data_IF_673969422874
#
_entry.id   IF_673969422874
#
_cell.length_a   1.000
_cell.length_b   1.000
_cell.length_c   1.000
_cell.angle_alpha   90.00
_cell.angle_beta   90.00
_cell.angle_gamma   90.00
#
_symmetry.space_group_name_H-M   'P 1'
#
loop_
_entity.id
_entity.type
_entity.pdbx_description
1 polymer ?
#
# COMPACT_ATOMS: atom_id res chain seq x y z
N UNK A 1 15.27 7.04 -26.61
CA UNK A 1 16.31 7.88 -24.98
C UNK A 1 16.98 9.24 -26.21
N UNK A 2 16.27 10.79 -26.28
CA UNK A 2 17.12 11.92 -26.54
C UNK A 2 17.68 12.52 -25.32
N UNK A 3 17.40 12.24 -24.22
CA UNK A 3 18.35 13.02 -23.10
C UNK A 3 19.55 12.54 -22.41
N UNK A 4 20.16 13.94 -22.00
CA UNK A 4 21.66 13.81 -21.52
C UNK A 4 21.35 12.62 -20.09
N UNK A 5 20.11 12.82 -19.50
CA UNK A 5 19.89 12.31 -18.22
C UNK A 5 18.71 10.94 -18.29
N UNK A 6 19.79 10.37 -17.68
CA UNK A 6 19.58 8.71 -17.33
C UNK A 6 18.79 8.93 -15.89
N UNK A 7 19.65 9.63 -15.32
CA UNK A 7 19.07 9.46 -13.33
C UNK A 7 19.29 10.86 -13.16
N UNK A 8 18.56 11.22 -12.29
CA UNK A 8 18.82 12.96 -11.49
C UNK A 8 18.41 13.47 -12.39
N UNK A 9 18.16 13.57 -13.13
CA UNK A 9 17.79 14.59 -14.42
C UNK A 9 16.17 15.23 -13.90
N UNK A 10 15.46 16.26 -14.56
CA UNK A 10 14.30 16.99 -14.69
C UNK A 10 13.08 16.22 -14.63
N UNK A 11 12.83 14.81 -14.64
CA UNK A 11 11.95 14.06 -14.97
C UNK A 11 11.74 13.17 -13.69
N UNK A 12 12.41 13.22 -12.71
CA UNK A 12 11.96 12.61 -11.24
C UNK A 12 10.95 14.09 -10.40
N UNK A 13 11.85 15.08 -10.43
CA UNK A 13 11.20 16.00 -9.85
C UNK A 13 9.42 16.62 -10.74
N UNK A 14 9.29 16.55 -11.88
CA UNK A 14 8.76 16.64 -12.57
C UNK A 14 7.31 15.66 -12.44
N UNK A 15 7.99 14.24 -12.33
CA UNK A 15 6.93 13.11 -11.68
C UNK A 15 6.27 13.48 -9.97
N UNK A 16 7.39 13.67 -9.33
CA UNK A 16 7.07 14.04 -7.78
C UNK A 16 5.73 15.15 -7.61
N UNK A 17 6.01 16.55 -8.42
CA UNK A 17 4.87 16.96 -8.54
C UNK A 17 3.66 16.53 -8.81
N UNK A 18 3.55 16.07 -10.39
CA UNK A 18 2.41 15.21 -10.55
C UNK A 18 2.20 14.67 -9.62
N UNK A 19 2.24 13.71 -9.27
CA UNK A 19 1.88 13.00 -8.16
C UNK A 19 0.84 13.28 -7.23
N UNK A 20 2.36 14.60 -6.44
CA UNK A 20 1.95 15.06 -5.27
C UNK A 20 0.66 16.00 -5.55
N UNK A 21 0.56 16.87 -6.59
CA UNK A 21 -1.01 17.27 -6.97
C UNK A 21 -1.92 17.08 -7.50
N UNK A 22 -1.87 15.96 -8.31
CA UNK A 22 -3.09 15.22 -8.16
C UNK A 22 -3.76 14.57 -7.06
N UNK A 23 -3.05 14.07 -5.87
CA UNK A 23 -3.03 13.54 -4.93
C UNK A 23 -3.75 14.79 -3.41
N UNK A 24 -3.14 16.02 -3.68
CA UNK A 24 -3.07 17.22 -3.07
C UNK A 24 -2.59 17.50 -2.13
N UNK A 25 -1.20 16.85 -2.04
CA UNK A 25 -0.17 16.59 -0.94
C UNK A 25 0.96 17.79 -1.57
N UNK A 26 1.78 18.68 -0.35
CA UNK A 26 2.41 19.62 -1.00
C UNK A 26 3.59 18.70 -1.60
N UNK A 27 4.50 17.79 -0.80
CA UNK A 27 5.66 17.21 -1.56
C UNK A 27 5.42 15.78 -2.00
N UNK A 28 6.58 15.64 -3.10
CA UNK A 28 6.51 13.81 -3.32
C UNK A 28 8.00 13.42 -3.55
N UNK A 29 8.00 12.22 -2.79
CA UNK A 29 10.21 11.91 -2.74
C UNK A 29 9.79 10.68 -3.64
N UNK A 30 9.87 10.89 -4.90
CA UNK A 30 9.91 9.19 -5.98
C UNK A 30 10.98 8.01 -5.42
N UNK A 31 10.95 7.43 -5.33
CA UNK A 31 12.18 6.17 -4.78
C UNK A 31 11.74 4.84 -5.93
N UNK A 32 12.88 4.19 -5.71
CA UNK A 32 13.31 2.88 -6.74
C UNK A 32 11.47 1.32 -6.75
N UNK A 33 11.22 2.12 -5.67
CA UNK A 33 9.82 1.15 -4.55
C UNK A 33 9.18 1.34 -3.90
N UNK A 34 7.83 0.92 -3.54
CA UNK A 34 7.14 1.22 -2.61
C UNK A 34 7.70 0.67 -1.25
N UNK A 35 8.64 0.09 -1.07
CA UNK A 35 9.30 -1.03 -0.32
C UNK A 35 10.24 0.05 0.65
N UNK A 36 11.19 0.64 -0.26
CA UNK A 36 12.28 1.95 -0.23
C UNK A 36 11.29 3.53 0.64
N UNK A 37 9.99 3.34 -0.24
CA UNK A 37 8.86 4.45 0.46
C UNK A 37 8.91 4.25 1.58
N UNK A 38 8.17 3.20 2.29
CA UNK A 38 8.22 2.79 3.68
C UNK A 38 8.76 2.78 4.27
N UNK A 39 10.10 2.60 4.15
CA UNK A 39 11.38 2.31 4.97
C UNK A 39 12.04 3.82 5.06
N UNK A 40 12.07 4.61 4.11
CA UNK A 40 12.46 6.45 4.75
C UNK A 40 11.29 6.69 5.36
N UNK A 41 10.05 6.30 4.80
CA UNK A 41 8.97 7.17 5.95
C UNK A 41 9.21 6.42 7.27
N UNK A 42 9.32 5.85 7.93
CA UNK A 42 9.86 4.90 8.86
C UNK A 42 11.01 5.91 9.43
N UNK A 43 11.76 5.78 8.50
CA UNK A 43 13.32 6.37 9.31
C UNK A 43 12.84 7.98 9.59
N UNK A 44 12.03 8.75 8.44
CA UNK A 44 11.44 10.43 8.52
C UNK A 44 10.82 10.77 10.28
N UNK A 45 10.44 9.68 10.39
CA UNK A 45 9.30 9.34 11.86
C UNK A 45 10.09 9.49 12.74
N UNK A 46 11.36 8.60 13.05
CA UNK A 46 12.56 8.48 13.82
C UNK A 46 12.27 7.54 14.03
N UNK A 47 11.57 6.20 13.37
CA UNK A 47 11.70 4.99 13.77
C UNK A 47 12.82 4.12 13.86
N UNK A 48 13.12 3.35 14.76
CA UNK A 48 14.41 2.84 15.41
C UNK A 48 14.25 1.80 16.45
N UNK A 49 15.55 1.45 16.91
CA UNK A 49 15.37 0.67 17.83
C UNK A 49 14.53 0.77 19.53
N UNK A 50 13.56 0.06 19.88
CA UNK A 50 13.00 0.13 21.13
C UNK A 50 11.67 0.71 20.60
N UNK A 51 11.52 1.25 19.55
CA UNK A 51 9.95 1.69 19.11
C UNK A 51 9.37 0.28 18.07
N UNK A 52 7.40 0.36 18.59
CA UNK A 52 6.78 -0.78 18.04
C UNK A 52 6.15 0.28 16.50
N UNK A 53 5.68 -0.80 15.26
CA UNK A 53 5.00 -0.48 14.36
C UNK A 53 3.94 -1.29 14.53
N UNK A 54 2.82 -1.32 14.14
CA UNK A 54 1.50 -1.88 13.83
C UNK A 54 1.36 -1.65 12.75
N UNK A 55 0.58 -3.04 12.17
CA UNK A 55 -0.08 -2.82 10.59
C UNK A 55 -0.97 -4.37 10.37
N UNK A 56 -1.44 -4.07 9.21
CA UNK A 56 -2.49 -5.11 8.77
C UNK A 56 -2.04 -6.05 8.70
N UNK A 57 -2.35 -7.36 9.09
CA UNK A 57 -2.07 -8.73 8.72
C UNK A 57 -2.34 -9.14 6.87
N UNK A 58 -2.93 -8.35 6.66
CA UNK A 58 -3.56 -8.36 5.19
C UNK A 58 -3.02 -7.69 4.87
N UNK A 59 -1.78 -7.86 4.41
CA UNK A 59 -1.10 -6.42 3.24
C UNK A 59 0.02 -7.57 2.40
N UNK A 60 1.21 -6.52 1.46
CA UNK A 60 2.32 -7.64 1.27
C UNK A 60 3.37 -7.10 2.18
N UNK A 61 4.20 -7.82 2.38
CA UNK A 61 5.30 -7.88 3.67
C UNK A 61 6.25 -6.49 3.77
N UNK A 62 5.84 -5.77 2.81
CA UNK A 62 6.74 -4.77 2.75
C UNK A 62 6.21 -3.91 4.12
N UNK A 63 4.90 -3.92 4.41
CA UNK A 63 4.52 -2.78 5.11
C UNK A 63 4.56 -2.89 6.42
N UNK A 64 5.43 -4.61 6.85
CA UNK A 64 5.88 -5.28 8.05
C UNK A 64 7.57 -4.97 8.12
N UNK A 65 7.57 -5.41 6.97
CA UNK A 65 9.40 -5.13 6.56
C UNK A 65 10.08 -4.15 7.34
N UNK A 66 9.42 -2.97 6.69
CA UNK A 66 9.89 -1.67 6.68
C UNK A 66 9.64 -0.98 8.48
N UNK A 67 9.47 -1.55 9.33
CA UNK A 67 9.83 -1.54 10.89
C UNK A 67 10.98 -2.39 11.34
N UNK A 68 11.40 -3.39 10.49
CA UNK A 68 12.40 -3.89 11.15
C UNK A 68 13.58 -3.92 10.51
N UNK A 69 13.28 -3.20 9.11
CA UNK A 69 14.33 -2.32 8.37
C UNK A 69 14.92 -1.48 9.25
N UNK A 70 14.41 -0.45 10.07
CA UNK A 70 14.16 0.64 11.05
C UNK A 70 14.82 0.00 12.04
N UNK A 71 15.16 -1.35 12.53
CA UNK A 71 15.53 -2.03 13.96
C UNK A 71 14.35 -2.20 15.08
N UNK A 72 13.05 -1.72 14.22
CA UNK A 72 12.01 -1.70 15.50
C UNK A 72 10.68 -2.77 15.66
N UNK A 73 10.73 -3.07 16.42
CA UNK A 73 9.43 -4.09 16.75
C UNK A 73 8.17 -4.24 15.28
N UNK A 74 7.45 -4.71 15.22
CA UNK A 74 6.30 -4.76 13.95
C UNK A 74 4.95 -6.05 15.07
N UNK A 75 4.20 -5.51 14.73
CA UNK A 75 2.98 -6.65 15.46
C UNK A 75 1.70 -6.18 14.56
N UNK A 76 0.26 -6.76 14.82
CA UNK A 76 -0.28 -6.63 13.52
C UNK A 76 -1.99 -6.37 14.35
N UNK A 77 -2.72 -5.73 13.51
CA UNK A 77 -4.20 -5.53 14.03
C UNK A 77 -4.76 -6.28 12.96
N UNK A 78 -5.95 -6.94 13.23
CA UNK A 78 -6.63 -7.40 12.75
C UNK A 78 -7.74 -6.80 11.96
N UNK A 79 -8.11 -7.52 10.82
CA UNK A 79 -9.32 -6.61 9.60
C UNK A 79 -10.71 -6.59 9.95
N UNK A 80 -11.38 -5.78 9.83
CA UNK A 80 -13.17 -5.81 9.29
C UNK A 80 -13.04 -6.71 8.26
N UNK A 81 -14.39 -7.62 8.47
CA UNK A 81 -14.75 -8.83 7.92
C UNK A 81 -15.14 -7.81 6.48
N UNK A 82 -15.49 -6.90 6.59
CA UNK A 82 -16.44 -6.73 5.19
C UNK A 82 -15.74 -5.66 4.30
N UNK A 83 -14.37 -4.96 5.29
CA UNK A 83 -13.78 -4.01 4.09
C UNK A 83 -12.28 -4.67 3.89
N UNK A 84 -12.13 -5.64 4.32
CA UNK A 84 -10.41 -6.54 4.74
C UNK A 84 -9.44 -5.45 5.37
N UNK A 85 -10.06 -4.09 5.39
CA UNK A 85 -8.60 -3.04 5.95
C UNK A 85 -8.81 -3.52 7.20
N UNK A 86 -7.59 -2.68 7.95
CA UNK A 86 -7.91 -2.51 9.24
C UNK A 86 -9.06 -1.98 10.18
N UNK A 87 -9.02 -3.23 11.17
CA UNK A 87 -10.25 -2.68 11.87
C UNK A 87 -10.25 -1.87 12.84
N UNK A 88 -11.31 -0.87 12.71
CA UNK A 88 -10.71 0.60 13.80
C UNK A 88 -11.07 -0.15 15.57
N UNK A 89 -12.00 -1.08 15.27
CA UNK A 89 -12.20 -1.75 16.70
C UNK A 89 -11.23 -2.14 17.52
N UNK A 90 -10.57 -3.47 16.60
CA UNK A 90 -9.83 -4.34 17.22
C UNK A 90 -8.36 -2.87 17.43
N UNK A 91 -8.18 -1.97 16.42
CA UNK A 91 -7.54 -1.39 16.84
C UNK A 91 -7.56 -0.67 17.84
N UNK A 92 -8.50 -0.16 18.37
CA UNK A 92 -8.75 0.44 19.65
C UNK A 92 -8.88 -0.49 20.78
N UNK A 93 -9.19 -1.04 20.68
CA UNK A 93 -8.89 -2.38 22.12
C UNK A 93 -7.54 -2.25 21.95
N UNK A 94 -7.07 -2.93 20.71
CA UNK A 94 -5.30 -2.95 21.33
C UNK A 94 -4.45 -1.95 21.74
N UNK A 95 -4.71 -0.24 21.51
CA UNK A 95 -4.26 0.40 21.99
C UNK A 95 -4.56 0.84 23.20
N UNK A 96 -5.57 0.43 23.63
CA UNK A 96 -6.08 0.60 25.30
C UNK A 96 -5.14 -0.53 26.06
N UNK A 97 -4.85 -1.80 25.80
CA UNK A 97 -3.86 -2.65 25.97
C UNK A 97 -3.02 -2.14 26.34
N UNK A 98 -2.23 -1.49 25.26
CA UNK A 98 -0.80 -1.25 25.19
C UNK A 98 -0.40 0.34 25.94
N UNK A 99 -1.66 0.69 25.82
CA UNK A 99 -1.80 1.69 26.66
C UNK A 99 -1.29 1.46 28.49
N UNK A 100 -2.22 0.71 28.80
CA UNK A 100 -1.72 -0.25 30.35
C UNK A 100 -0.20 -0.76 30.48
N UNK A 101 0.20 -0.76 29.00
CA UNK A 101 1.64 -1.27 29.59
C UNK A 101 2.09 -0.33 29.19
N UNK A 102 2.44 0.51 28.86
CA UNK A 102 3.41 1.60 28.53
C UNK A 102 3.97 1.41 27.07
N UNK A 103 3.51 0.50 25.73
CA UNK A 103 3.87 0.15 24.71
C UNK A 103 3.09 0.32 23.35
N UNK A 104 2.65 1.78 23.73
CA UNK A 104 1.38 2.05 22.42
C UNK A 104 2.54 2.35 21.33
N UNK A 105 2.22 2.04 20.13
CA UNK A 105 3.10 1.99 19.02
C UNK A 105 3.75 3.36 18.64
N UNK A 106 4.74 3.97 18.08
CA UNK A 106 5.42 5.08 17.24
C UNK A 106 4.77 5.20 16.28
N UNK A 107 4.27 3.85 15.50
CA UNK A 107 3.75 4.43 13.85
C UNK A 107 2.69 3.37 13.81
N UNK A 108 1.45 3.64 13.23
CA UNK A 108 0.23 2.23 12.73
C UNK A 108 0.68 2.55 11.24
N UNK A 109 0.37 1.51 10.61
CA UNK A 109 0.38 1.42 8.91
C UNK A 109 -0.80 0.81 8.34
N UNK A 110 -1.63 2.11 8.73
CA UNK A 110 -3.16 1.22 7.83
C UNK A 110 -2.73 1.26 6.16
N UNK A 111 -3.46 0.01 5.38
CA UNK A 111 -2.93 -0.34 4.34
C UNK A 111 -4.37 -0.36 3.60
N UNK A 112 -4.59 0.29 2.21
CA UNK A 112 -5.76 0.60 2.04
C UNK A 112 -5.87 -0.49 0.46
N UNK A 113 -6.39 -1.53 1.46
CA UNK A 113 -6.34 -3.26 1.02
C UNK A 113 -7.33 -2.86 -0.63
N UNK A 114 -7.10 -3.75 -1.75
CA UNK A 114 -7.33 -3.56 -2.79
C UNK A 114 -7.65 -2.37 -3.57
N UNK A 115 -7.37 -1.20 -2.98
CA UNK A 115 -8.08 0.34 -3.13
C UNK A 115 -8.85 0.88 -2.67
N UNK A 116 -9.80 0.14 -1.35
CA UNK A 116 -10.13 0.50 -1.16
C UNK A 116 -9.97 1.34 0.45
N UNK A 117 -10.19 2.62 0.66
CA UNK A 117 -9.78 3.56 1.70
C UNK A 117 -9.95 2.52 3.07
N UNK A 118 -9.07 3.32 3.89
CA UNK A 118 -9.48 2.51 5.13
C UNK A 118 -10.45 3.80 6.23
N UNK A 119 -10.91 3.63 7.10
CA UNK A 119 -11.63 4.58 7.61
C UNK A 119 -10.81 5.29 8.23
N UNK A 120 -9.67 6.25 7.46
CA UNK A 120 -8.69 6.74 8.21
C UNK A 120 -9.44 8.25 9.27
N UNK A 121 -10.78 8.57 8.91
CA UNK A 121 -10.86 9.63 9.98
C UNK A 121 -10.75 8.85 11.28
N UNK A 122 -11.46 7.94 11.72
CA UNK A 122 -11.43 7.14 12.79
C UNK A 122 -9.93 6.54 13.67
N UNK A 123 -8.74 6.33 12.77
CA UNK A 123 -7.62 5.64 12.86
C UNK A 123 -7.06 7.54 13.46
N UNK A 124 -7.56 8.04 12.18
CA UNK A 124 -6.67 9.33 13.33
C UNK A 124 -7.18 9.53 14.30
N UNK A 125 -8.40 9.89 14.50
CA UNK A 125 -8.99 10.42 16.00
C UNK A 125 -8.19 9.37 16.80
N UNK A 126 -8.32 7.96 17.01
CA UNK A 126 -6.92 7.44 17.66
C UNK A 126 -5.63 8.06 17.45
N UNK A 127 -4.72 8.08 16.80
CA UNK A 127 -3.85 8.52 16.78
C UNK A 127 -3.96 10.26 17.83
N UNK A 128 -4.28 11.29 17.61
CA UNK A 128 -4.79 12.31 18.62
C UNK A 128 -4.51 12.10 19.57
N UNK A 129 -5.44 10.44 20.36
CA UNK A 129 -5.73 10.25 21.56
C UNK A 129 -4.40 9.21 22.27
N UNK A 130 -4.13 8.93 21.27
CA UNK A 130 -3.00 7.48 21.47
C UNK A 130 -1.48 8.31 21.42
N UNK A 131 -1.03 8.79 20.53
CA UNK A 131 -0.17 9.77 20.37
C UNK A 131 0.64 9.11 19.55
N UNK A 132 0.11 8.29 18.43
CA UNK A 132 1.02 7.48 17.43
C UNK A 132 0.78 8.48 16.28
N UNK A 133 1.97 8.04 15.07
CA UNK A 133 1.80 9.12 13.63
C UNK A 133 1.27 7.93 13.01
N UNK A 134 0.66 7.83 11.31
CA UNK A 134 0.45 7.35 10.52
C UNK A 134 1.18 7.39 9.53
N UNK A 135 1.63 6.37 9.15
CA UNK A 135 1.91 6.07 7.51
C UNK A 135 0.55 5.26 6.67
N UNK A 136 -0.09 6.10 5.67
CA UNK A 136 -1.45 5.44 4.75
C UNK A 136 -0.28 4.33 3.68
N UNK A 137 -0.51 3.21 3.94
CA UNK A 137 0.16 1.88 2.98
C UNK A 137 -0.77 2.66 1.69
N UNK A 138 -0.93 2.78 0.78
CA UNK A 138 -1.80 3.34 -0.05
C UNK A 138 -1.54 3.16 -1.21
N UNK A 139 -0.83 1.91 -1.43
CA UNK A 139 0.24 0.53 -2.85
C UNK A 139 -0.77 0.30 -3.63
N UNK A 140 -2.40 0.20 -2.99
CA UNK A 140 -3.14 -0.01 -3.85
C UNK A 140 -4.26 1.09 -4.38
N UNK A 141 -3.84 2.06 -4.10
CA UNK A 141 -5.00 3.40 -4.08
C UNK A 141 -4.73 4.62 -4.77
N UNK A 142 -3.92 4.61 -5.93
CA UNK A 142 -4.26 5.30 -6.39
C UNK A 142 -5.09 6.15 -7.17
N UNK A 143 -5.69 6.96 -7.33
CA UNK A 143 -6.64 7.15 -8.07
C UNK A 143 -8.17 7.02 -6.86
N UNK A 144 -8.11 7.08 -5.57
CA UNK A 144 -9.24 6.67 -5.08
C UNK A 144 -9.34 8.18 -3.80
N UNK A 145 -10.36 7.86 -3.17
CA UNK A 145 -11.08 8.95 -3.23
C UNK A 145 -11.52 9.17 -1.09
N UNK A 146 -11.27 9.30 -0.56
CA UNK A 146 -11.69 9.05 1.39
C UNK A 146 -12.60 10.07 1.60
N UNK A 147 -14.06 10.25 2.12
CA UNK A 147 -14.75 11.99 2.12
C UNK A 147 -14.39 12.77 0.93
N UNK A 148 -14.72 12.27 -0.14
CA UNK A 148 -14.03 13.61 -1.27
C UNK A 148 -12.79 14.48 -1.65
N UNK A 149 -11.75 13.80 -0.97
CA UNK A 149 -10.40 14.12 -0.61
C UNK A 149 -9.83 13.41 -1.23
N UNK A 150 -8.75 13.26 -2.41
CA UNK A 150 -7.92 12.57 -2.43
C UNK A 150 -7.11 11.29 -1.68
N UNK A 151 -7.17 10.26 -1.47
CA UNK A 151 -5.75 9.82 -1.08
C UNK A 151 -4.45 9.52 -1.55
N UNK A 152 -4.13 10.01 -0.34
CA UNK A 152 -2.31 10.81 -0.48
C UNK A 152 -2.43 12.34 -0.45
N UNK A 153 -3.54 12.93 0.27
CA UNK A 153 -4.13 14.19 0.67
C UNK A 153 -2.70 14.21 1.88
N UNK A 154 -2.58 13.37 2.24
CA UNK A 154 -1.99 13.14 4.39
C UNK A 154 -2.60 14.40 5.08
N UNK A 155 -4.07 14.01 4.65
CA UNK A 155 -5.11 15.04 5.91
C UNK A 155 -5.09 14.34 7.03
N UNK A 156 -5.02 12.84 7.13
CA UNK A 156 -5.37 12.27 8.45
C UNK A 156 -3.98 11.01 8.48
N UNK A 157 -2.76 11.73 7.74
CA UNK A 157 -1.62 10.97 8.32
C UNK A 157 -0.09 11.86 8.17
N UNK A 158 0.95 11.41 8.50
CA UNK A 158 2.29 12.13 8.56
C UNK A 158 2.26 11.96 6.67
N UNK A 159 2.52 10.69 6.62
CA UNK A 159 2.99 10.26 4.99
C UNK A 159 2.08 9.33 4.67
N UNK A 160 2.27 9.17 2.97
CA UNK A 160 1.55 8.40 2.44
C UNK A 160 2.20 7.80 1.55
N UNK A 161 2.21 6.60 1.25
CA UNK A 161 3.26 5.81 -0.11
C UNK A 161 2.14 4.85 -0.74
N UNK A 162 2.59 5.27 -1.96
CA UNK A 162 2.03 4.98 -3.40
C UNK A 162 3.40 3.63 -4.17
N UNK A 163 2.79 2.55 -5.17
CA UNK A 163 3.16 1.79 -5.47
C UNK A 163 2.79 1.97 -7.17
N UNK A 164 4.34 1.52 -8.04
CA UNK A 164 3.68 1.89 -9.02
C UNK A 164 4.59 0.71 -9.99
N UNK A 165 4.82 -0.34 -9.03
CA UNK A 165 5.08 -1.75 -9.87
C UNK A 165 4.04 -2.42 -10.55
N UNK A 166 4.90 -2.94 -11.64
CA UNK A 166 3.93 -3.54 -13.13
C UNK A 166 2.51 -3.56 -12.98
N UNK A 167 1.78 -4.06 -11.86
CA UNK A 167 0.73 -5.08 -11.63
C UNK A 167 -0.17 -4.02 -11.16
N UNK A 168 0.12 -2.75 -11.10
CA UNK A 168 -0.68 -1.29 -10.17
C UNK A 168 -1.60 -0.42 -11.22
N UNK A 169 -2.01 0.18 -10.83
CA UNK A 169 -2.86 0.79 -11.47
C UNK A 169 -2.56 1.64 -12.53
N UNK A 170 -1.33 2.52 -12.16
CA UNK A 170 -0.25 3.08 -13.13
C UNK A 170 1.18 2.52 -12.61
N UNK A 171 2.22 2.40 -13.61
CA UNK A 171 3.63 2.02 -13.25
C UNK A 171 4.29 2.70 -13.69
N UNK A 172 5.84 2.58 -13.24
CA UNK A 172 7.21 3.02 -13.64
C UNK A 172 8.40 1.97 -14.21
N UNK A 173 7.45 0.81 -14.01
CA UNK A 173 8.41 -0.45 -14.61
C UNK A 173 8.64 -1.33 -13.18
N UNK A 174 8.93 -0.21 -12.15
CA UNK A 174 9.51 -0.36 -10.44
C UNK A 174 9.42 0.92 -9.99
N UNK A 175 9.00 1.39 -8.65
CA UNK A 175 9.34 2.58 -8.43
C UNK A 175 8.09 2.30 -7.24
N UNK A 176 8.64 3.74 -6.18
CA UNK A 176 7.28 4.27 -5.38
C UNK A 176 7.15 5.53 -5.17
N UNK A 177 6.56 6.42 -4.16
CA UNK A 177 6.48 7.74 -4.06
C UNK A 177 6.02 7.30 -2.26
N UNK A 178 6.36 8.67 -1.69
CA UNK A 178 6.27 9.05 -0.08
C UNK A 178 5.53 10.55 -0.63
N UNK A 179 4.55 10.39 -0.06
CA UNK A 179 3.83 11.96 -0.44
C UNK A 179 3.75 12.60 1.75
N UNK A 180 3.91 13.92 1.44
CA UNK A 180 3.79 14.19 2.93
C UNK A 180 3.42 16.12 2.69
N UNK A 181 2.69 16.70 3.78
CA UNK A 181 2.42 17.92 3.62
C UNK A 181 3.88 18.81 4.56
N UNK A 182 4.11 18.19 5.50
CA UNK A 182 5.16 18.25 6.03
C UNK A 182 6.68 18.83 5.72
N UNK A 183 7.39 20.07 5.25
CA UNK A 183 8.67 20.51 4.98
C UNK A 183 9.79 19.43 5.85
N UNK A 184 10.06 19.32 6.71
CA UNK A 184 10.69 18.54 7.12
C UNK A 184 10.93 17.04 6.95
N UNK A 185 9.85 16.21 7.22
CA UNK A 185 9.59 15.08 6.86
C UNK A 185 10.05 14.94 5.26
N UNK A 186 9.43 15.30 4.34
CA UNK A 186 10.18 15.50 2.89
C UNK A 186 11.60 15.97 2.28
N UNK A 187 12.27 16.82 3.36
CA UNK A 187 13.48 16.54 3.67
C UNK A 187 14.13 15.61 3.72
N UNK A 188 13.68 14.90 4.89
CA UNK A 188 14.43 13.86 5.72
C UNK A 188 14.34 12.47 4.99
N UNK A 189 13.17 12.20 4.20
CA UNK A 189 13.03 11.18 3.04
C UNK A 189 14.23 11.49 1.84
N UNK A 190 14.35 12.35 1.56
CA UNK A 190 15.14 12.85 0.02
C UNK A 190 16.91 12.86 0.86
N UNK A 191 16.85 12.50 2.38
CA UNK A 191 18.36 12.40 2.77
C UNK A 191 18.24 10.79 2.61
N UNK A 192 17.55 10.22 3.15
CA UNK A 192 17.71 8.76 3.40
C UNK A 192 17.26 8.24 2.19
N UNK A 193 16.39 8.86 0.67
CA UNK A 193 16.91 7.96 -0.37
C UNK A 193 18.04 8.46 -1.26
N UNK A 194 19.10 9.17 -0.53
CA UNK A 194 20.09 9.52 -1.31
C UNK A 194 21.13 9.69 -0.40
N UNK A 195 21.70 7.91 0.71
CA UNK A 195 22.78 8.15 1.16
C UNK A 195 22.86 9.19 2.38
N UNK A 196 22.08 9.84 3.03
CA UNK A 196 21.95 10.74 4.03
C UNK A 196 23.12 11.24 4.14
N UNK A 197 23.26 12.26 2.50
CA UNK A 197 23.79 13.23 1.60
C UNK A 197 23.35 14.29 1.60
N UNK A 198 24.53 15.11 1.96
CA UNK A 198 23.53 16.82 1.48
C UNK A 198 24.91 17.67 1.21
N UNK A 199 24.60 19.30 0.12
CA UNK A 199 25.35 20.02 -0.25
C UNK A 199 25.14 21.09 -0.03
N UNK A 200 23.73 21.15 1.24
CA UNK A 200 22.94 22.15 1.57
C UNK A 200 23.60 22.98 2.49
N UNK A 201 24.59 24.07 2.37
CA UNK A 201 25.55 24.77 3.51
C UNK A 201 25.23 24.76 4.94
N UNK A 202 23.91 24.96 4.87
CA UNK A 202 22.74 25.20 6.37
C UNK A 202 22.63 23.68 7.28
N UNK A 203 22.98 22.55 6.73
CA UNK A 203 22.61 20.99 7.21
C UNK A 203 24.42 20.92 7.36
N UNK A 204 25.00 21.53 6.70
CA UNK A 204 26.74 21.10 6.66
C UNK A 204 27.35 21.24 8.21
N UNK A 205 28.75 20.71 8.75
CA UNK A 205 28.98 20.91 9.71
C UNK A 205 30.22 21.87 8.87
N UNK A 206 30.77 22.99 10.05
CA UNK A 206 31.67 23.68 9.01
C UNK A 206 32.75 23.45 8.05
N UNK A 207 32.83 23.77 7.10
CA UNK A 207 34.63 23.41 6.47
C UNK A 207 35.27 24.50 5.84
N UNK A 208 36.31 24.28 5.37
CA UNK A 208 37.06 25.43 4.52
C UNK A 208 35.62 26.25 3.82
N UNK A 209 36.10 27.41 3.70
CA UNK A 209 35.13 28.01 2.57
C UNK A 209 35.47 27.90 0.77
N UNK A 210 36.90 27.11 0.85
CA UNK A 210 37.64 27.01 -0.94
C UNK A 210 37.17 25.65 -1.30
N UNK A 211 36.66 24.81 -0.15
CA UNK A 211 36.42 23.04 -0.75
C UNK A 211 34.66 23.51 -1.53
N UNK A 212 34.62 24.15 -2.80
CA UNK A 212 33.37 23.98 -3.58
C UNK A 212 33.01 22.69 -4.01
N UNK A 213 33.95 21.92 -3.95
CA UNK A 213 33.25 20.44 -4.48
C UNK A 213 32.35 19.47 -3.23
N UNK A 214 32.70 20.34 -1.78
CA UNK A 214 32.05 19.90 -0.24
C UNK A 214 30.63 19.21 -0.44
N UNK A 215 30.30 18.16 -0.27
CA UNK A 215 29.28 17.56 0.53
C UNK A 215 29.63 16.73 1.85
N UNK A 216 28.73 16.42 1.94
CA UNK A 216 28.05 15.27 3.70
C UNK A 216 27.70 14.65 3.48
N UNK A 217 28.04 13.53 4.43
CA UNK A 217 27.44 11.89 4.71
C UNK A 217 26.73 12.99 6.34
N UNK A 218 25.64 13.12 6.45
CA UNK A 218 25.04 13.92 8.07
C UNK A 218 23.82 12.73 8.83
N UNK A 219 23.63 11.73 7.48
CA UNK A 219 22.98 10.39 8.43
C UNK A 219 23.18 8.97 7.86
N UNK A 220 22.78 8.04 7.94
CA UNK A 220 22.86 6.49 7.37
C UNK A 220 22.01 6.49 6.52
N UNK A 221 22.02 7.06 5.14
CA UNK A 221 20.96 6.89 4.19
C UNK A 221 21.25 5.26 2.97
N UNK A 222 19.93 5.46 2.10
CA UNK A 222 20.56 4.30 0.83
C UNK A 222 20.65 4.65 0.05
N UNK A 223 20.78 3.56 -1.43
CA UNK A 223 20.48 4.46 -2.31
C UNK A 223 19.10 4.15 -3.08
N UNK A 224 17.92 4.69 -2.99
CA UNK A 224 16.68 4.57 -3.05
C UNK A 224 15.85 5.30 -4.25
N UNK A 225 17.19 6.10 -4.91
CA UNK A 225 16.79 7.05 -6.08
C UNK A 225 15.88 6.21 -7.07
N UNK A 226 14.79 6.87 -7.63
CA UNK A 226 14.03 6.72 -8.68
C UNK A 226 15.03 7.49 -10.19
N UNK A 227 14.89 6.26 -11.56
CA UNK A 227 15.61 6.67 -12.56
C UNK A 227 14.31 7.86 -13.28
N UNK A 228 15.03 9.11 -14.09
CA UNK A 228 14.80 9.68 -15.04
C UNK A 228 13.99 9.08 -16.11
N UNK A 229 14.06 7.64 -16.90
CA UNK A 229 13.49 6.87 -17.35
C UNK A 229 12.20 6.12 -17.11
N UNK A 230 12.20 5.54 -15.92
CA UNK A 230 11.27 4.92 -14.53
C UNK A 230 9.90 6.49 -14.52
N UNK A 231 10.56 7.89 -14.30
CA UNK A 231 9.79 8.76 -14.48
C UNK A 231 9.01 9.64 -15.25
N UNK A 232 9.77 9.03 -16.81
CA UNK A 232 9.05 9.74 -17.41
C UNK A 232 8.15 8.25 -17.98
N UNK A 233 7.78 7.03 -18.03
CA UNK A 233 7.03 6.29 -17.60
C UNK A 233 6.15 6.83 -17.02
N UNK A 234 5.94 6.97 -15.60
CA UNK A 234 5.22 7.55 -14.32
C UNK A 234 4.32 8.88 -14.86
N UNK A 235 4.90 9.36 -15.29
CA UNK A 235 4.59 10.84 -15.97
C UNK A 235 3.49 10.71 -17.56
N UNK A 236 3.95 9.39 -18.20
CA UNK A 236 2.90 8.95 -19.16
C UNK A 236 1.73 8.33 -18.97
N UNK A 237 2.19 7.61 -17.76
CA UNK A 237 0.86 6.98 -16.90
C UNK A 237 -0.17 7.95 -16.32
N UNK A 238 0.46 8.87 -15.41
CA UNK A 238 -0.60 9.74 -15.00
C UNK A 238 -1.25 10.33 -15.42
N UNK A 239 -1.13 10.76 -17.22
CA UNK A 239 -2.48 11.32 -18.42
C UNK A 239 -3.54 10.34 -17.83
N UNK A 240 -3.52 9.06 -18.06
CA UNK A 240 -4.50 8.08 -17.81
C UNK A 240 -4.99 7.48 -16.78
N UNK A 241 -4.51 7.94 -15.48
CA UNK A 241 -5.06 7.62 -14.46
C UNK A 241 -6.31 7.45 -14.09
N UNK A 242 -7.00 8.65 -14.16
CA UNK A 242 -8.57 8.80 -14.25
C UNK A 242 -9.44 7.76 -15.15
N UNK A 243 -8.83 7.79 -16.41
CA UNK A 243 -9.48 6.84 -17.56
C UNK A 243 -9.24 5.51 -16.71
N UNK A 244 -8.06 4.62 -16.26
CA UNK A 244 -8.08 3.49 -16.04
C UNK A 244 -8.41 3.03 -14.57
N UNK A 245 -9.13 4.37 -13.56
CA UNK A 245 -9.62 4.00 -12.53
C UNK A 245 -11.44 4.17 -13.00
N UNK A 246 -11.75 4.71 -13.79
CA UNK A 246 -13.28 4.49 -14.26
C UNK A 246 -13.30 3.23 -15.19
N UNK A 247 -12.54 2.98 -15.74
CA UNK A 247 -12.87 1.29 -16.92
C UNK A 247 -12.67 0.40 -15.32
N UNK A 248 -11.93 0.69 -14.56
CA UNK A 248 -11.84 -0.70 -13.33
C UNK A 248 -13.20 -0.65 -12.76
N UNK A 249 -13.87 0.74 -12.41
CA UNK A 249 -14.93 0.68 -11.73
C UNK A 249 -16.42 -0.28 -12.86
N UNK A 250 -16.10 -0.01 -14.00
CA UNK A 250 -17.13 -0.71 -14.85
C UNK A 250 -17.27 -1.66 -14.59
N UNK A 251 -15.99 -2.42 -14.90
CA UNK A 251 -15.67 -3.64 -14.60
C UNK A 251 -15.97 -4.54 -13.43
N UNK A 252 -16.04 -3.60 -12.37
CA UNK A 252 -16.33 -4.54 -10.91
C UNK A 252 -17.71 -4.09 -10.82
N UNK A 253 -18.33 -3.03 -11.32
CA UNK A 253 -19.73 -2.68 -11.45
C UNK A 253 -20.55 -4.34 -11.97
N UNK A 254 -20.06 -4.50 -13.45
CA UNK A 254 -20.49 -5.73 -14.18
C UNK A 254 -20.04 -6.98 -13.06
N UNK A 255 -18.91 -6.91 -12.71
CA UNK A 255 -18.71 -7.97 -11.93
C UNK A 255 -19.54 -8.65 -10.67
N UNK A 256 -19.88 -7.45 -10.32
CA UNK A 256 -21.18 -7.67 -8.92
C UNK A 256 -22.76 -8.38 -9.15
N UNK A 257 -22.32 -7.41 -10.57
CA UNK A 257 -23.82 -8.03 -11.02
C UNK A 257 -23.94 -9.41 -11.69
N UNK A 258 -22.99 -10.00 -12.54
CA UNK A 258 -22.78 -11.77 -12.60
C UNK A 258 -22.95 -12.55 -11.46
N UNK A 259 -22.04 -11.98 -10.65
CA UNK A 259 -21.42 -12.82 -9.68
C UNK A 259 -22.43 -12.76 -7.89
N UNK A 260 -23.60 -12.35 -8.70
CA UNK A 260 -25.13 -12.21 -7.77
C UNK A 260 -25.86 -13.30 -7.33
N UNK A 261 -25.70 -14.72 -7.79
CA UNK A 261 -26.42 -15.51 -8.53
C UNK A 261 -25.49 -16.29 -7.21
N UNK A 262 -24.17 -16.54 -7.63
CA UNK A 262 -22.90 -17.59 -7.34
C UNK A 262 -22.38 -17.57 -6.14
N UNK A 263 -22.40 -18.78 -5.34
CA UNK A 263 -22.51 -18.77 -3.46
C UNK A 263 -20.81 -17.93 -3.68
N UNK A 264 -20.63 -16.47 -3.87
CA UNK A 264 -19.68 -15.98 -3.54
C UNK A 264 -19.97 -14.68 -2.66
N UNK A 265 -19.16 -13.85 -1.94
CA UNK A 265 -19.29 -12.63 -1.66
C UNK A 265 -18.31 -11.85 -2.18
N UNK A 266 -18.83 -10.61 -2.72
CA UNK A 266 -17.83 -9.99 -3.41
C UNK A 266 -17.81 -8.23 -2.69
N UNK A 267 -16.91 -7.65 -3.41
CA UNK A 267 -16.00 -6.66 -2.03
C UNK A 267 -16.83 -5.52 -2.27
N UNK A 268 -17.50 -5.56 -0.84
CA UNK A 268 -17.77 -4.11 0.14
C UNK A 268 -17.39 -2.94 -0.24
N UNK A 269 -18.23 -1.89 -0.77
CA UNK A 269 -17.60 -0.66 -0.98
C UNK A 269 -17.89 0.43 0.39
N UNK A 270 -17.33 0.72 0.43
CA UNK A 270 -17.86 2.34 1.77
C UNK A 270 -18.19 3.14 1.27
N UNK A 271 -19.08 3.71 1.61
CA UNK A 271 -20.07 5.27 1.20
C UNK A 271 -19.42 6.25 1.13
N UNK A 272 -18.45 6.31 1.89
CA UNK A 272 -17.34 7.62 2.16
C UNK A 272 -16.12 7.26 1.40
N UNK A 273 -16.37 6.25 0.36
CA UNK A 273 -14.72 5.74 -0.14
C UNK A 273 -15.08 5.82 -1.83
N UNK A 274 -14.17 6.06 -2.56
CA UNK A 274 -14.10 6.10 -3.97
C UNK A 274 -12.71 4.86 -3.96
N UNK A 275 -13.01 4.36 -4.31
CA UNK A 275 -12.10 2.77 -4.52
C UNK A 275 -10.93 2.99 -5.67
N UNK A 276 -9.53 3.02 -5.38
CA UNK A 276 -8.88 2.62 -6.94
C UNK A 276 -9.12 1.48 -7.83
N UNK A 277 -9.89 0.39 -6.88
CA UNK A 277 -10.41 -0.28 -7.40
C UNK A 277 -8.73 -1.14 -8.23
N UNK A 278 -7.96 -1.56 -7.42
CA UNK A 278 -6.77 -2.08 -8.16
C UNK A 278 -6.86 -3.76 -7.76
N UNK A 279 -7.63 -4.59 -7.20
CA UNK A 279 -8.00 -5.81 -6.96
C UNK A 279 -9.38 -6.00 -7.26
N UNK A 280 -10.12 -6.85 -7.38
CA UNK A 280 -11.55 -7.89 -7.12
C UNK A 280 -10.80 -9.08 -6.74
N UNK A 281 -11.62 -9.00 -4.99
CA UNK A 281 -11.41 -10.27 -4.69
C UNK A 281 -12.82 -10.92 -4.50
N UNK A 282 -12.94 -12.05 -4.33
CA UNK A 282 -14.02 -13.07 -4.46
C UNK A 282 -13.86 -13.56 -3.01
N UNK A 283 -15.10 -13.70 -1.82
CA UNK A 283 -14.60 -14.68 -0.89
C UNK A 283 -16.20 -15.71 -1.00
N UNK A 284 -15.40 -17.37 -1.15
CA UNK A 284 -16.25 -18.30 -1.21
C UNK A 284 -17.02 -18.47 -0.24
N UNK A 285 -18.41 -19.10 -0.32
CA UNK A 285 -19.00 -19.30 0.82
C UNK A 285 -19.05 -21.01 0.75
N UNK A 286 -18.26 -21.24 1.43
CA UNK A 286 -17.35 -22.61 2.04
C UNK A 286 -18.49 -23.44 2.53
N UNK A 287 -20.21 -23.00 2.71
CA UNK A 287 -20.87 -23.81 3.95
C UNK A 287 -21.46 -23.91 2.41
N UNK A 288 -22.04 -23.45 1.50
CA UNK A 288 -22.51 -23.33 0.30
C UNK A 288 -22.12 -24.11 -0.93
N UNK A 289 -21.16 -24.59 -0.82
CA UNK A 289 -20.31 -25.38 -2.06
C UNK A 289 -19.70 -26.41 -1.65
N UNK A 290 -19.39 -27.82 -2.19
CA UNK A 290 -18.92 -28.76 -2.12
C UNK A 290 -17.57 -29.19 -2.04
N UNK A 291 -17.04 -27.60 -2.43
CA UNK A 291 -15.37 -27.88 -2.90
C UNK A 291 -14.59 -26.88 -1.93
N UNK A 292 -13.23 -27.19 -1.62
CA UNK A 292 -12.75 -26.86 -1.28
C UNK A 292 -11.93 -25.32 -1.90
N UNK A 293 -11.58 -24.20 -0.93
CA UNK A 293 -10.86 -22.59 -2.00
C UNK A 293 -9.77 -23.59 -2.86
N UNK A 294 -8.91 -24.29 -2.51
CA UNK A 294 -8.14 -25.19 -3.25
C UNK A 294 -8.67 -25.38 -4.92
N UNK A 295 -9.62 -26.39 -4.55
CA UNK A 295 -10.14 -26.97 -5.59
C UNK A 295 -10.43 -26.02 -6.50
N UNK A 296 -11.07 -24.83 -6.32
CA UNK A 296 -12.14 -23.75 -7.07
C UNK A 296 -10.55 -23.11 -7.60
N UNK A 297 -9.50 -23.16 -7.19
CA UNK A 297 -7.96 -22.24 -7.44
C UNK A 297 -7.83 -23.08 -8.27
N UNK A 298 -7.30 -24.14 -8.65
CA UNK A 298 -7.04 -25.02 -9.06
C UNK A 298 -7.98 -25.04 -10.47
N UNK A 299 -9.11 -25.38 -10.38
CA UNK A 299 -9.90 -25.55 -11.40
C UNK A 299 -9.91 -24.19 -12.14
N UNK A 300 -9.60 -22.87 -11.49
CA UNK A 300 -9.93 -21.51 -12.56
C UNK A 300 -9.20 -21.55 -13.21
N UNK A 301 -7.35 -22.20 -12.38
CA UNK A 301 -6.14 -21.81 -13.12
C UNK A 301 -6.08 -22.80 -14.77
N UNK A 302 -6.45 -24.02 -14.06
CA UNK A 302 -6.74 -25.16 -15.23
C UNK A 302 -7.54 -24.51 -16.53
N UNK A 303 -9.24 -23.37 -16.34
CA UNK A 303 -9.78 -22.92 -17.20
C UNK A 303 -8.95 -22.19 -17.79
N UNK A 304 -7.39 -21.37 -17.72
CA UNK A 304 -6.31 -20.50 -17.73
C UNK A 304 -7.18 -19.18 -17.18
N UNK A 305 -7.42 -19.01 -16.39
CA UNK A 305 -8.04 -17.69 -15.45
C UNK A 305 -6.85 -17.49 -14.54
N UNK A 306 -6.42 -16.63 -14.79
CA UNK A 306 -5.10 -15.72 -13.92
C UNK A 306 -5.91 -15.71 -12.52
N UNK A 307 -5.53 -16.38 -11.58
CA UNK A 307 -6.60 -15.74 -10.36
C UNK A 307 -5.16 -16.31 -9.45
N UNK A 308 -5.06 -15.46 -8.37
CA UNK A 308 -3.92 -15.37 -7.15
C UNK A 308 -4.71 -15.21 -6.18
N UNK A 309 -4.22 -15.00 -4.83
CA UNK A 309 -4.51 -14.95 -3.36
C UNK A 309 -3.71 -13.67 -2.67
N UNK A 310 -4.37 -12.79 -2.11
CA UNK A 310 -3.80 -11.45 -1.89
C UNK A 310 -4.57 -11.67 -0.42
N UNK A 311 -4.04 -11.72 1.12
CA UNK A 311 -2.54 -12.10 1.30
C UNK A 311 -2.70 -13.27 2.07
N UNK A 312 -1.91 -14.33 2.21
CA UNK A 312 -0.99 -14.93 3.31
C UNK A 312 -1.26 -13.73 4.55
N UNK A 313 -1.73 -13.85 5.74
CA UNK A 313 -1.61 -13.00 6.73
C UNK A 313 -0.35 -13.19 7.07
N UNK A 314 0.55 -11.77 6.81
CA UNK A 314 1.91 -11.85 6.75
C UNK A 314 2.68 -12.54 8.07
N UNK A 315 1.68 -12.75 9.23
CA UNK A 315 2.35 -13.06 10.36
C UNK A 315 2.86 -14.64 10.80
N UNK A 316 1.74 -15.19 9.33
CA UNK A 316 1.56 -16.50 9.10
C UNK A 316 3.14 -17.26 7.83
N UNK A 317 3.88 -15.99 7.63
CA UNK A 317 5.10 -16.20 6.56
C UNK A 317 6.10 -16.91 7.37
N UNK A 318 6.96 -17.74 7.31
CA UNK A 318 7.71 -18.55 8.28
C UNK A 318 9.10 -17.74 9.09
N UNK A 319 9.31 -16.23 8.28
CA UNK A 319 9.72 -15.56 9.07
C UNK A 319 9.44 -14.57 10.27
N UNK A 320 8.01 -14.64 10.21
CA UNK A 320 7.01 -13.72 11.34
C UNK A 320 6.56 -15.16 12.31
N UNK A 321 6.70 -16.08 11.82
CA UNK A 321 6.02 -17.39 12.74
C UNK A 321 7.13 -17.73 14.02
N UNK A 322 8.96 -17.73 12.87
CA UNK A 322 9.94 -17.66 14.10
C UNK A 322 10.36 -16.60 15.03
N UNK A 323 9.81 -15.36 14.87
CA UNK A 323 9.98 -14.25 15.64
C UNK A 323 8.66 -14.40 16.67
N UNK A 324 7.61 -15.72 16.91
CA UNK A 324 6.84 -15.96 17.70
C UNK A 324 4.99 -15.60 17.17
N UNK A 325 5.19 -15.40 16.34
CA UNK A 325 3.58 -15.36 16.37
C UNK A 325 3.37 -16.62 15.93
N UNK A 326 1.91 -16.48 15.78
CA UNK A 326 0.81 -18.17 15.99
C UNK A 326 -0.34 -18.21 14.86
N UNK A 327 -0.52 -19.53 14.74
CA UNK A 327 -2.19 -19.19 13.89
C UNK A 327 -3.11 -18.87 14.84
N UNK A 328 -3.87 -18.25 14.62
CA UNK A 328 -4.97 -17.61 15.32
C UNK A 328 -4.79 -16.09 16.09
N UNK A 329 -3.68 -15.57 15.94
CA UNK A 329 -3.43 -14.52 16.15
C UNK A 329 -4.47 -12.98 15.29
N UNK A 330 -4.87 -12.92 14.64
CA UNK A 330 -5.90 -12.06 13.38
C UNK A 330 -6.98 -13.26 12.95
N UNK A 331 -7.73 -13.77 13.71
CA UNK A 331 -9.02 -14.86 13.26
C UNK A 331 -9.57 -14.24 11.84
N UNK A 332 -10.24 -12.82 11.63
CA UNK A 332 -10.46 -12.52 10.34
C UNK A 332 -9.78 -12.35 8.94
N UNK A 333 -8.55 -11.78 9.10
CA UNK A 333 -7.44 -12.24 8.39
C UNK A 333 -7.28 -13.91 7.68
N UNK A 334 -7.34 -14.53 9.04
CA UNK A 334 -7.18 -16.22 8.23
C UNK A 334 -8.50 -16.37 7.98
N UNK A 335 -9.39 -16.46 8.34
CA UNK A 335 -11.01 -16.35 7.67
C UNK A 335 -10.92 -16.04 6.23
N UNK A 336 -10.69 -14.41 5.98
CA UNK A 336 -10.28 -14.30 4.78
C UNK A 336 -9.28 -15.06 3.74
N UNK A 337 -8.54 -15.74 4.63
CA UNK A 337 -7.44 -16.06 3.58
C UNK A 337 -7.93 -17.51 3.11
N UNK A 338 -8.95 -18.21 4.12
CA UNK A 338 -9.27 -19.37 3.80
C UNK A 338 -10.30 -19.34 2.39
N UNK A 339 -10.74 -17.88 2.26
CA UNK A 339 -11.86 -17.77 1.67
C UNK A 339 -11.82 -17.45 0.41
N UNK A 340 -10.93 -16.28 0.46
CA UNK A 340 -10.51 -14.89 -0.67
C UNK A 340 -10.02 -15.73 -2.09
N UNK A 341 -10.55 -15.00 -3.12
CA UNK A 341 -9.66 -15.56 -4.58
C UNK A 341 -9.79 -14.17 -5.52
N UNK A 342 -8.52 -13.28 -5.79
CA UNK A 342 -8.61 -12.32 -6.66
C UNK A 342 -8.61 -12.85 -7.75
N UNK A 343 -9.44 -12.41 -8.45
CA UNK A 343 -10.35 -12.83 -10.24
C UNK A 343 -9.35 -11.35 -11.06
N UNK A 344 -9.42 -11.79 -12.19
CA UNK A 344 -8.50 -10.79 -13.06
C UNK A 344 -9.50 -9.07 -13.07
N UNK A 345 -9.01 -7.63 -13.18
CA UNK A 345 -9.04 -6.62 -12.63
C UNK A 345 -7.99 -5.97 -13.41
N UNK A 346 -8.02 -5.54 -14.74
CA UNK A 346 -7.32 -4.86 -15.44
C UNK A 346 -7.80 -3.58 -16.53
N UNK A 347 -7.69 -3.02 -17.07
CA UNK A 347 -8.35 -2.28 -17.90
C UNK A 347 -8.65 -2.67 -19.35
N UNK A 348 -7.78 -3.05 -19.79
CA UNK A 348 -8.17 -3.97 -21.00
C UNK A 348 -8.60 -5.72 -21.27
N UNK A 349 -9.47 -5.76 -19.77
CA UNK A 349 -10.42 -6.90 -20.16
C UNK A 349 -11.84 -6.54 -20.27
N UNK A 350 -11.99 -7.20 -21.49
CA UNK A 350 -12.78 -7.12 -22.00
C UNK A 350 -13.95 -7.62 -21.99
N UNK A 351 -15.61 -7.43 -22.41
CA UNK A 351 -16.85 -8.04 -22.02
C UNK A 351 -16.71 -9.15 -21.97
N UNK A 352 -16.40 -10.03 -23.35
CA UNK A 352 -16.16 -11.02 -23.49
C UNK A 352 -15.16 -12.29 -22.49
N UNK A 353 -13.96 -11.59 -22.30
CA UNK A 353 -13.28 -11.84 -21.16
C UNK A 353 -13.63 -12.32 -19.81
N UNK A 354 -14.19 -11.17 -19.30
CA UNK A 354 -15.52 -10.65 -18.42
C UNK A 354 -16.36 -12.23 -18.45
N UNK A 355 -16.98 -11.86 -19.37
CA UNK A 355 -17.79 -13.85 -19.39
C UNK A 355 -17.23 -15.17 -19.12
N UNK A 356 -16.05 -15.01 -19.82
CA UNK A 356 -15.21 -16.40 -19.56
C UNK A 356 -14.87 -16.29 -18.52
N UNK A 357 -14.48 -15.76 -17.70
CA UNK A 357 -14.47 -15.69 -16.41
C UNK A 357 -15.31 -15.82 -14.89
N UNK A 358 -16.37 -15.54 -15.26
CA UNK A 358 -17.51 -16.21 -14.90
C UNK A 358 -18.05 -17.08 -15.20
N UNK A 359 -18.30 -17.81 -16.07
CA UNK A 359 -18.40 -19.02 -16.98
C UNK A 359 -17.37 -19.83 -15.94
N UNK A 360 -15.90 -19.60 -16.06
CA UNK A 360 -15.37 -20.50 -15.25
C UNK A 360 -15.15 -20.32 -13.96
N UNK A 361 -15.49 -19.65 -12.70
CA UNK A 361 -16.20 -19.28 -11.39
C UNK A 361 -17.28 -20.19 -11.69
N UNK A 362 -18.32 -20.46 -12.44
CA UNK A 362 -19.58 -20.65 -12.07
C UNK A 362 -18.99 -22.53 -12.30
N UNK A 363 -18.51 -23.01 -13.18
CA UNK A 363 -18.17 -24.65 -13.43
C UNK A 363 -17.09 -24.97 -11.97
N UNK A 364 -16.23 -24.10 -11.65
CA UNK A 364 -15.67 -24.35 -10.83
C UNK A 364 -15.85 -24.62 -9.57
N UNK A 365 -17.09 -23.92 -8.98
CA UNK A 365 -18.22 -24.08 -7.58
C UNK A 365 -18.91 -25.22 -7.59
N UNK A 366 -19.32 -25.86 -8.81
CA UNK A 366 -19.97 -26.79 -9.26
C UNK A 366 -19.12 -28.42 -8.60
N UNK A 367 -19.94 -29.39 -8.18
CA UNK A 367 -19.36 -30.70 -7.75
C UNK A 367 -18.14 -31.47 -8.66
#
# INVERSE_FOLDING_TARGET
MRSDFLTQGPKVPAFEQAVASYAGASYGVAVNSATSALHIACRALGVGPGDAVWTSPNTFVASANCALYSGAEVDFVDIDPRTYNMSVDRLAEKLEQAKATNSVPKVVIPVHFAGQPCDMAAIHALSQQYGFQIIEDASHAIGGRYKGEPIGSCRYSAITVFSFHPVKIITTGEGGMALTSDPVLAERMVQFRSHGITSKPELMHPRPVDEIWNYQQIDLGNNYRMTDMQSALGLSQMVRLDEFVTVRHAIAARYDELLKALPVTTPWRSPDGYSGMHLYVIRLKLDEIHRTQRDVYESLREQGVGVNLHYIPVYRQPYYERMGFKAGYCPEAEQYYREAISIPMYPGLTTELQGQVIDAIDKALKP
#
